data_IF_824978461626
#
_entry.id   IF_824978461626
#
_cell.length_a   1.000
_cell.length_b   1.000
_cell.length_c   1.000
_cell.angle_alpha   90.00
_cell.angle_beta   90.00
_cell.angle_gamma   90.00
#
_symmetry.space_group_name_H-M   'P 1'
#
loop_
_entity.id
_entity.type
_entity.pdbx_description
1 polymer ?
#
# COMPACT_ATOMS: atom_id res chain seq x y z
N UNK A 1 -19.62 -2.97 16.95
CA UNK A 1 -19.53 -3.24 15.45
C UNK A 1 -17.96 -2.67 14.97
N UNK A 2 -17.24 -2.93 14.46
CA UNK A 2 -16.10 -2.01 13.85
C UNK A 2 -16.50 -0.99 12.49
N UNK A 3 -16.32 0.26 12.37
CA UNK A 3 -16.20 0.56 11.31
C UNK A 3 -15.07 0.71 10.58
N UNK A 4 -14.99 0.45 9.35
CA UNK A 4 -14.24 1.12 8.18
C UNK A 4 -13.56 2.50 8.32
N UNK A 5 -12.03 2.34 8.97
CA UNK A 5 -11.85 4.11 9.24
C UNK A 5 -11.30 4.63 7.80
N UNK A 6 -11.78 4.31 6.75
CA UNK A 6 -11.74 4.83 5.29
C UNK A 6 -13.16 5.15 5.24
N UNK A 7 -13.96 4.20 5.25
CA UNK A 7 -15.14 4.92 4.96
C UNK A 7 -16.11 4.90 5.97
N UNK A 8 -15.81 4.97 6.85
CA UNK A 8 -16.78 4.96 8.23
C UNK A 8 -17.95 3.89 8.33
N UNK A 9 -18.53 3.30 7.17
CA UNK A 9 -19.23 1.92 7.05
C UNK A 9 -18.94 1.13 8.19
N UNK A 10 -19.86 0.45 8.84
CA UNK A 10 -19.57 -1.02 8.95
C UNK A 10 -19.26 -2.13 8.32
N UNK A 11 -18.52 -3.00 8.80
CA UNK A 11 -17.71 -3.99 8.02
C UNK A 11 -18.10 -5.45 8.69
N UNK A 12 -19.03 -5.93 7.72
CA UNK A 12 -19.74 -7.19 7.74
C UNK A 12 -18.69 -8.37 7.84
N UNK A 13 -19.35 -9.04 7.93
CA UNK A 13 -18.24 -10.59 8.52
C UNK A 13 -17.83 -10.97 7.41
N UNK A 14 -18.92 -10.79 6.05
CA UNK A 14 -18.62 -11.47 4.79
C UNK A 14 -17.12 -10.85 4.25
N UNK A 15 -16.85 -9.34 4.53
CA UNK A 15 -15.68 -8.86 3.60
C UNK A 15 -15.47 -7.84 4.49
N UNK A 16 -15.28 -8.28 6.03
CA UNK A 16 -14.27 -8.17 6.79
C UNK A 16 -12.70 -8.39 6.40
N UNK A 17 -11.87 -7.38 6.79
CA UNK A 17 -10.54 -8.02 6.73
C UNK A 17 -9.69 -7.03 7.97
N UNK A 18 -9.02 -7.60 8.75
CA UNK A 18 -8.41 -7.41 10.03
C UNK A 18 -7.16 -7.07 9.35
N UNK A 19 -6.43 -5.74 9.72
CA UNK A 19 -5.36 -5.44 9.23
C UNK A 19 -4.83 -4.09 10.26
N UNK A 20 -4.02 -4.40 10.86
CA UNK A 20 -3.08 -3.27 12.24
C UNK A 20 -4.09 -3.13 12.79
N UNK A 21 -4.77 -4.22 13.51
CA UNK A 21 -5.70 -4.03 14.75
C UNK A 21 -6.77 -3.27 14.55
N UNK A 22 -7.41 -3.36 13.50
CA UNK A 22 -8.71 -2.49 12.88
C UNK A 22 -9.41 -3.51 11.94
N UNK A 23 -10.56 -3.75 11.56
CA UNK A 23 -11.39 -3.90 10.60
C UNK A 23 -11.25 -3.04 9.34
N UNK A 24 -11.00 -3.36 8.52
CA UNK A 24 -11.46 -2.66 7.02
C UNK A 24 -12.01 -3.55 6.03
N UNK A 25 -13.03 -3.04 4.84
CA UNK A 25 -13.78 -3.47 3.80
C UNK A 25 -12.06 -4.22 2.83
N UNK A 26 -12.09 -5.31 2.64
CA UNK A 26 -11.56 -5.63 1.25
C UNK A 26 -11.05 -4.56 -0.08
N UNK A 27 -12.06 -3.65 -0.61
CA UNK A 27 -11.89 -2.34 -1.50
C UNK A 27 -11.31 -1.69 -0.92
N UNK A 28 -11.66 -1.23 0.30
CA UNK A 28 -10.93 -0.26 1.44
C UNK A 28 -9.46 -0.38 1.78
N UNK A 29 -9.14 -1.55 1.79
CA UNK A 29 -7.70 -1.35 2.08
C UNK A 29 -6.95 -1.47 0.59
N UNK A 30 -6.98 -0.40 0.28
CA UNK A 30 -5.80 -0.14 -0.64
C UNK A 30 -4.65 1.29 -0.44
N UNK A 31 -3.80 0.92 -0.88
CA UNK A 31 -2.42 2.28 -0.85
C UNK A 31 -3.11 3.92 -0.70
N UNK A 32 -2.83 4.24 0.28
CA UNK A 32 -2.91 5.79 -0.04
C UNK A 32 -2.36 6.53 -0.92
N UNK A 33 -0.97 5.91 -1.40
CA UNK A 33 -0.55 6.78 -2.34
C UNK A 33 -1.06 6.50 -3.59
N UNK A 34 -1.41 7.77 -4.15
CA UNK A 34 -2.17 8.30 -5.66
C UNK A 34 -2.22 7.96 -6.77
N UNK A 35 -0.73 7.58 -6.31
CA UNK A 35 0.04 7.26 -7.74
C UNK A 35 0.10 5.45 -7.89
N UNK A 36 -0.23 5.12 -6.87
CA UNK A 36 -0.20 3.80 -6.62
C UNK A 36 -1.75 2.91 -6.77
N UNK A 37 -2.67 3.50 -5.85
CA UNK A 37 -4.07 3.30 -5.37
C UNK A 37 -3.94 1.38 -5.41
N UNK A 38 -3.09 0.79 -5.12
CA UNK A 38 -3.04 -0.95 -5.25
C UNK A 38 -3.87 -1.34 -4.72
N UNK A 39 -4.99 -2.08 -5.03
CA UNK A 39 -5.84 -2.72 -3.64
C UNK A 39 -4.54 -3.68 -2.88
N UNK A 40 -4.78 -4.04 -1.29
CA UNK A 40 -3.63 -4.61 -0.52
C UNK A 40 -4.36 -5.64 -0.02
N UNK A 41 -3.85 -6.61 -0.21
CA UNK A 41 -4.21 -7.75 0.76
C UNK A 41 -3.90 -7.64 2.57
N UNK A 42 -5.10 -8.13 2.80
CA UNK A 42 -4.73 -8.24 4.68
C UNK A 42 -3.75 -9.33 4.95
N UNK A 43 -2.45 -8.35 5.38
CA UNK A 43 -1.31 -9.05 6.37
C UNK A 43 -0.41 -8.72 4.92
N UNK A 44 -0.38 -8.35 4.11
CA UNK A 44 0.86 -7.66 3.06
C UNK A 44 0.87 -6.27 2.92
N UNK A 45 0.69 -6.01 4.09
CA UNK A 45 0.58 -3.86 3.39
C UNK A 45 1.51 -3.60 4.93
N UNK A 46 2.01 -2.06 4.65
CA UNK A 46 2.57 -1.40 6.37
C UNK A 46 1.70 -0.40 6.47
N UNK A 47 1.67 0.06 7.56
CA UNK A 47 0.59 0.85 7.81
C UNK A 47 1.79 2.53 8.43
N UNK A 48 1.21 3.61 7.91
CA UNK A 48 1.61 4.60 8.29
C UNK A 48 0.54 5.85 8.70
N UNK A 49 0.74 6.42 9.74
CA UNK A 49 -0.41 7.46 10.49
C UNK A 49 -1.87 6.68 10.00
N UNK A 50 -1.91 5.52 10.23
CA UNK A 50 -3.50 4.70 10.57
C UNK A 50 -3.83 5.22 9.01
N UNK A 51 -3.06 5.31 7.84
CA UNK A 51 -3.03 5.09 6.63
C UNK A 51 -2.24 3.79 6.13
N UNK A 52 -3.18 2.88 5.42
CA UNK A 52 -2.30 1.67 4.75
C UNK A 52 -1.61 2.20 3.20
N UNK A 53 -0.63 1.72 3.46
CA UNK A 53 0.68 1.85 2.10
C UNK A 53 1.30 0.58 1.55
N UNK A 54 1.32 0.39 0.40
CA UNK A 54 2.24 -0.88 -0.42
C UNK A 54 3.29 -0.90 0.25
N UNK A 55 3.99 -1.96 0.45
CA UNK A 55 5.53 -2.36 1.39
C UNK A 55 6.29 -1.48 0.21
N UNK A 56 6.34 -1.48 -1.10
CA UNK A 56 7.30 -0.35 -1.97
C UNK A 56 6.99 0.91 -1.55
N UNK A 57 5.66 1.20 -1.67
CA UNK A 57 5.61 3.05 -1.72
C UNK A 57 5.77 3.58 -0.10
N UNK A 58 5.51 2.48 0.97
CA UNK A 58 6.61 2.44 2.13
C UNK A 58 7.43 2.99 2.82
N UNK A 59 8.36 1.93 1.94
CA UNK A 59 9.80 1.99 1.76
C UNK A 59 10.85 3.33 0.76
N UNK A 60 9.78 3.53 -0.35
CA UNK A 60 9.61 4.94 -0.75
C UNK A 60 9.79 6.50 -0.35
N UNK A 61 7.98 6.19 0.53
CA UNK A 61 8.01 7.23 1.13
C UNK A 61 8.65 7.71 2.28
N UNK A 62 8.48 6.43 3.44
CA UNK A 62 8.93 6.55 4.87
C UNK A 62 10.47 5.81 5.19
N UNK A 63 10.80 5.40 3.95
CA UNK A 63 12.19 4.72 4.11
C UNK A 63 13.24 5.55 3.77
N UNK A 64 14.57 5.08 4.88
CA UNK A 64 15.63 5.92 5.18
C UNK A 64 16.17 6.46 3.76
N UNK A 65 15.82 7.94 3.63
CA UNK A 65 16.20 8.24 2.66
C UNK A 65 17.59 8.84 2.62
N UNK A 66 18.26 8.26 2.09
CA UNK A 66 19.49 8.35 2.08
C UNK A 66 20.11 9.13 1.01
N UNK A 67 20.66 10.31 1.34
CA UNK A 67 21.38 11.06 0.39
C UNK A 67 22.49 10.49 0.05
N UNK A 68 22.49 10.45 -1.18
CA UNK A 68 23.37 9.33 -1.50
C UNK A 68 23.21 9.22 -3.10
N UNK A 69 23.70 9.70 -4.06
CA UNK A 69 24.47 9.61 -5.56
C UNK A 69 25.05 8.00 -5.38
N UNK A 70 24.84 7.10 -6.26
CA UNK A 70 25.50 5.70 -6.10
C UNK A 70 24.66 4.97 -7.08
N UNK A 71 25.00 4.55 -8.13
CA UNK A 71 24.13 3.20 -8.92
C UNK A 71 24.18 2.40 -8.55
N UNK A 72 23.25 1.40 -9.30
CA UNK A 72 22.64 0.90 -10.45
C UNK A 72 21.36 0.62 -10.45
N UNK A 73 20.63 0.43 -11.96
CA UNK A 73 19.55 -0.45 -11.97
C UNK A 73 18.16 0.54 -10.98
N UNK A 74 17.72 1.79 -11.72
CA UNK A 74 16.27 1.96 -11.27
C UNK A 74 15.79 1.16 -12.37
N UNK A 75 15.25 -0.14 -12.45
CA UNK A 75 14.26 -0.47 -12.96
C UNK A 75 13.04 0.20 -12.76
N UNK A 76 12.47 1.46 -13.38
CA UNK A 76 11.59 2.15 -14.11
C UNK A 76 10.82 0.70 -14.94
N UNK A 77 9.71 0.22 -13.97
CA UNK A 77 8.81 -0.29 -15.11
C UNK A 77 8.18 0.63 -16.12
N UNK A 78 8.88 1.25 -16.86
CA UNK A 78 7.85 1.79 -18.29
C UNK A 78 7.14 0.34 -18.63
N UNK A 79 5.76 0.39 -18.62
CA UNK A 79 5.02 -0.02 -19.19
C UNK A 79 5.49 -1.13 -20.42
N UNK A 80 5.88 -2.26 -20.30
CA UNK A 80 5.37 -3.54 -20.52
C UNK A 80 6.05 -4.04 -22.07
N UNK A 81 7.37 -3.34 -22.30
CA UNK A 81 8.26 -3.96 -23.46
C UNK A 81 9.41 -3.91 -23.03
N UNK A 82 10.18 -5.34 -22.94
CA UNK A 82 11.49 -5.98 -22.57
C UNK A 82 11.93 -5.86 -24.31
N UNK A 83 12.69 -4.68 -24.36
CA UNK A 83 13.47 -4.80 -25.72
C UNK A 83 14.88 -4.12 -24.78
N UNK A 84 15.84 -5.00 -25.09
CA UNK A 84 17.06 -4.92 -24.70
C UNK A 84 17.93 -4.00 -25.84
N UNK A 85 19.41 -3.55 -25.47
CA UNK A 85 20.38 -3.05 -26.31
C UNK A 85 21.12 -4.20 -27.15
#
# INVERSE_FOLDING_TARGET
MPNCPRCEKPVYFAERVVSIGKDWHRPCLRCENSACKKTLSAGSHSEHEGKPYCNRCYGALFGPRGYGHGGVESHVFLNGTTGQV
#
